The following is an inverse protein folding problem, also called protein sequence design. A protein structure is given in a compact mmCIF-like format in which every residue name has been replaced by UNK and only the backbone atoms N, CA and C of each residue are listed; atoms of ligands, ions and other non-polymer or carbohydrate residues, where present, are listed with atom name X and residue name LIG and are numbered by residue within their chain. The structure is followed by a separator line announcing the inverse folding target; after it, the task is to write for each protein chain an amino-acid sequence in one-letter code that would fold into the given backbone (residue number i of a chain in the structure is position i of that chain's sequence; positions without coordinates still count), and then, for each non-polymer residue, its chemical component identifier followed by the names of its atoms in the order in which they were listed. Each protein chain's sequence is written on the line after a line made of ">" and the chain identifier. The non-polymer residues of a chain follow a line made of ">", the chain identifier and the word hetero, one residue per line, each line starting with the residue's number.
data_IF_007009151622
#
_entry.id   IF_007009151622
#
_cell.length_a   1.000
_cell.length_b   1.000
_cell.length_c   1.000
_cell.angle_alpha   90.00
_cell.angle_beta   90.00
_cell.angle_gamma   90.00
#
_symmetry.space_group_name_H-M   'P 1'
#
loop_
_entity.id
_entity.type
_entity.pdbx_description
1 polymer ?
#
# COMPACT_ATOMS: atom_id res chain seq x y z
N UNK A 1 -13.43 -10.09 -14.63
CA UNK A 1 -13.98 -9.78 -15.87
C UNK A 1 -13.29 -9.00 -16.95
N UNK A 2 -12.90 -9.61 -18.20
CA UNK A 2 -12.43 -9.64 -19.38
C UNK A 2 -13.33 -7.85 -19.75
N UNK A 3 -13.20 -6.78 -19.83
CA UNK A 3 -13.49 -5.48 -20.59
C UNK A 3 -12.67 -5.99 -21.69
N UNK A 4 -12.82 -6.95 -22.75
CA UNK A 4 -12.64 -6.75 -24.24
C UNK A 4 -13.54 -6.09 -25.25
N UNK A 5 -12.29 -5.16 -25.46
CA UNK A 5 -12.80 -4.14 -26.94
C UNK A 5 -13.37 -2.67 -26.18
N UNK A 6 -12.91 -2.43 -25.36
CA UNK A 6 -13.03 -0.63 -25.98
C UNK A 6 -12.12 0.33 -27.15
N UNK A 7 -12.50 0.46 -28.07
CA UNK A 7 -11.84 0.68 -29.44
C UNK A 7 -10.58 -0.17 -29.85
N UNK A 8 -10.80 -1.70 -29.94
CA UNK A 8 -9.73 -2.44 -30.39
C UNK A 8 -8.62 -3.04 -29.73
N UNK A 9 -8.60 -2.83 -28.01
CA UNK A 9 -7.49 -2.84 -28.03
C UNK A 9 -7.75 -3.98 -26.65
N UNK A 10 -7.18 -5.55 -26.85
CA UNK A 10 -7.24 -6.69 -26.11
C UNK A 10 -6.72 -6.67 -25.19
N UNK A 11 -7.13 -5.56 -23.61
CA UNK A 11 -6.37 -5.84 -22.91
C UNK A 11 -7.32 -5.96 -21.51
N UNK A 12 -6.60 -6.25 -20.50
CA UNK A 12 -7.45 -6.48 -19.28
C UNK A 12 -7.01 -4.94 -18.77
N UNK A 13 -8.26 -4.10 -18.49
CA UNK A 13 -8.56 -2.84 -18.14
C UNK A 13 -8.58 -2.64 -16.86
N UNK A 14 -9.36 -4.07 -16.30
CA UNK A 14 -9.89 -3.91 -14.85
C UNK A 14 -9.69 -5.23 -13.90
N UNK A 15 -8.50 -5.06 -12.94
CA UNK A 15 -8.19 -6.10 -11.95
C UNK A 15 -9.59 -6.04 -11.01
N UNK A 16 -10.23 -7.30 -10.85
CA UNK A 16 -10.87 -7.38 -9.13
C UNK A 16 -10.56 -8.22 -8.66
N UNK A 17 -10.45 -8.60 -6.88
CA UNK A 17 -10.27 -9.47 -6.10
C UNK A 17 -11.63 -9.58 -4.83
N UNK A 18 -11.94 -10.39 -4.77
CA UNK A 18 -13.23 -10.48 -3.44
C UNK A 18 -12.94 -11.93 -3.04
N UNK A 19 -12.76 -11.63 -1.55
CA UNK A 19 -13.03 -12.94 -1.02
C UNK A 19 -13.87 -12.39 0.73
N UNK A 20 -14.76 -13.76 0.96
CA UNK A 20 -15.14 -13.83 2.52
C UNK A 20 -14.36 -14.66 3.42
N UNK A 21 -13.59 -13.84 4.38
CA UNK A 21 -12.98 -14.97 5.21
C UNK A 21 -13.63 -14.82 6.46
N UNK A 22 -13.08 -16.20 7.86
CA UNK A 22 -13.09 -16.04 9.28
C UNK A 22 -12.49 -14.80 9.32
N UNK A 23 -13.15 -13.61 10.25
CA UNK A 23 -12.21 -12.63 11.10
C UNK A 23 -11.76 -13.30 12.07
N UNK A 24 -11.65 -14.04 12.79
CA UNK A 24 -10.95 -15.20 14.11
C UNK A 24 -9.77 -15.77 12.80
N UNK A 25 -8.60 -15.56 13.43
CA UNK A 25 -7.27 -15.87 12.94
C UNK A 25 -7.20 -16.96 13.78
N UNK A 26 -7.62 -17.64 14.58
CA UNK A 26 -7.20 -18.83 15.33
C UNK A 26 -8.16 -20.03 15.50
N UNK A 27 -8.85 -19.76 15.03
CA UNK A 27 -10.41 -21.09 15.07
C UNK A 27 -10.73 -21.55 15.91
N UNK A 28 -10.79 -20.71 17.30
CA UNK A 28 -11.17 -20.93 18.56
C UNK A 28 -12.15 -20.86 19.07
N UNK A 29 -13.40 -20.63 18.19
CA UNK A 29 -14.52 -20.55 18.09
C UNK A 29 -15.54 -20.62 16.18
N UNK A 30 -16.09 -21.14 16.18
CA UNK A 30 -16.75 -21.62 15.08
C UNK A 30 -17.80 -20.60 14.40
N UNK A 31 -17.12 -19.62 13.16
CA UNK A 31 -17.36 -18.47 13.11
C UNK A 31 -17.75 -17.44 14.24
N UNK A 32 -16.79 -16.86 14.76
CA UNK A 32 -16.58 -15.70 15.72
C UNK A 32 -17.09 -14.48 14.80
N UNK A 33 -17.19 -14.53 13.28
CA UNK A 33 -17.68 -13.27 12.38
C UNK A 33 -16.92 -13.52 11.31
N UNK A 34 -17.49 -12.93 9.94
CA UNK A 34 -16.86 -12.87 8.58
C UNK A 34 -16.76 -11.25 9.05
N UNK A 35 -15.65 -11.58 7.95
CA UNK A 35 -14.41 -10.52 7.13
C UNK A 35 -15.00 -10.71 5.53
N UNK A 36 -15.28 -9.58 4.70
CA UNK A 36 -15.20 -9.19 3.71
C UNK A 36 -13.99 -8.74 2.96
N UNK A 37 -12.84 -8.36 1.88
CA UNK A 37 -12.22 -8.02 1.71
C UNK A 37 -12.26 -7.66 -0.02
N UNK A 38 -12.31 -6.86 -0.72
CA UNK A 38 -12.84 -6.57 -1.89
C UNK A 38 -11.30 -5.49 -2.26
N UNK A 39 -11.19 -5.49 -3.47
CA UNK A 39 -10.35 -4.81 -4.45
C UNK A 39 -10.96 -4.86 -5.67
N UNK A 40 -10.75 -3.66 -6.61
CA UNK A 40 -10.75 -3.02 -7.63
C UNK A 40 -9.49 -2.38 -8.70
N UNK A 41 -8.99 -2.68 -9.49
CA UNK A 41 -7.82 -1.95 -10.11
C UNK A 41 -8.33 -1.36 -11.62
N UNK A 42 -8.25 -0.21 -11.95
CA UNK A 42 -8.03 -0.01 -13.15
C UNK A 42 -6.82 0.63 -13.74
N UNK A 43 -6.33 0.24 -14.79
CA UNK A 43 -5.57 0.24 -15.66
C UNK A 43 -5.97 1.68 -16.99
N UNK A 44 -6.12 2.54 -16.73
CA UNK A 44 -6.63 3.34 -17.72
C UNK A 44 -5.95 3.50 -19.12
N UNK A 45 -4.63 3.48 -19.44
CA UNK A 45 -3.67 3.63 -20.01
C UNK A 45 -3.06 2.47 -20.59
N UNK A 46 -3.71 1.41 -20.05
CA UNK A 46 -3.38 -0.41 -20.90
C UNK A 46 -2.57 -1.12 -19.79
N UNK A 47 -1.97 -2.45 -19.90
CA UNK A 47 -0.85 -2.65 -19.33
C UNK A 47 0.83 -2.71 -19.75
N UNK A 48 0.74 -2.20 -20.86
CA UNK A 48 2.23 -2.05 -21.17
C UNK A 48 2.92 -0.72 -21.53
N UNK A 49 3.73 -0.33 -21.66
CA UNK A 49 4.58 0.67 -21.88
C UNK A 49 4.39 1.52 -22.92
N UNK A 50 2.99 2.12 -22.73
CA UNK A 50 2.50 2.81 -24.04
C UNK A 50 3.01 4.34 -23.93
N UNK A 51 2.71 5.19 -24.81
CA UNK A 51 3.31 6.09 -25.40
C UNK A 51 3.39 7.43 -23.77
N UNK A 52 2.01 7.27 -22.85
CA UNK A 52 2.15 7.85 -21.35
C UNK A 52 2.43 7.42 -20.64
N UNK A 53 3.30 5.56 -20.62
CA UNK A 53 3.46 5.17 -19.37
C UNK A 53 2.36 3.87 -19.40
N UNK A 54 2.33 3.77 -17.87
CA UNK A 54 1.70 3.08 -17.24
C UNK A 54 1.16 3.64 -15.78
N UNK A 55 -0.52 3.56 -15.78
CA UNK A 55 -1.26 4.14 -14.74
C UNK A 55 -2.02 2.73 -14.44
N UNK A 56 -2.06 3.01 -13.08
CA UNK A 56 -2.97 2.03 -12.48
C UNK A 56 -3.95 2.79 -10.72
N UNK A 57 -5.17 3.00 -10.81
CA UNK A 57 -6.30 3.78 -9.78
C UNK A 57 -6.80 2.20 -9.38
N UNK A 58 -6.92 2.47 -8.02
CA UNK A 58 -7.23 1.58 -7.68
C UNK A 58 -8.33 1.61 -6.35
N UNK A 59 -8.98 1.17 -5.66
CA UNK A 59 -9.72 1.10 -4.44
C UNK A 59 -9.69 -0.26 -3.84
N UNK A 60 -9.71 -0.44 -2.43
CA UNK A 60 -9.87 -1.34 -1.68
C UNK A 60 -10.85 -1.23 0.02
N UNK A 61 -11.21 -2.17 -0.33
CA UNK A 61 -12.40 -2.48 1.20
C UNK A 61 -12.08 -3.10 1.73
N UNK A 62 -11.54 -3.92 3.22
CA UNK A 62 -12.29 -4.61 4.17
C UNK A 62 -13.04 -4.41 5.57
N UNK A 63 -13.90 -5.31 5.77
CA UNK A 63 -15.24 -4.83 6.09
C UNK A 63 -15.65 -6.06 6.71
N UNK A 64 -15.67 -5.91 8.77
CA UNK A 64 -16.31 -7.24 8.97
C UNK A 64 -16.89 -6.95 10.64
N UNK A 65 -17.24 -7.66 11.33
CA UNK A 65 -17.23 -8.17 12.30
C UNK A 65 -16.30 -8.89 13.06
N UNK A 66 -15.59 -8.84 14.51
CA UNK A 66 -15.63 -9.54 15.33
C UNK A 66 -16.11 -9.12 16.61
N UNK A 67 -15.47 -8.74 17.83
CA UNK A 67 -15.52 -7.99 18.86
C UNK A 67 -16.54 -6.38 18.63
N UNK A 68 -16.20 -6.11 17.70
CA UNK A 68 -16.85 -4.76 17.10
C UNK A 68 -16.92 -5.13 15.55
N UNK A 69 -17.85 -4.18 15.02
CA UNK A 69 -18.03 -3.98 13.49
C UNK A 69 -16.89 -3.15 13.03
N UNK A 70 -15.84 -3.88 11.98
CA UNK A 70 -14.71 -2.47 11.42
C UNK A 70 -14.78 -2.41 9.66
N UNK A 71 -14.32 -1.46 9.27
CA UNK A 71 -14.67 -0.98 8.08
C UNK A 71 -13.37 -0.53 8.15
N UNK A 72 -12.33 -1.03 6.84
CA UNK A 72 -11.25 -0.04 6.33
C UNK A 72 -11.65 0.04 4.60
N UNK A 73 -11.26 1.24 4.38
CA UNK A 73 -11.06 1.40 2.63
C UNK A 73 -10.33 2.25 2.65
N UNK A 74 -9.62 2.14 1.17
CA UNK A 74 -7.89 2.27 1.02
C UNK A 74 -8.50 2.84 -0.85
N UNK A 75 -7.97 3.59 -0.84
CA UNK A 75 -7.56 4.63 -2.37
C UNK A 75 -6.02 4.24 -3.02
N UNK A 76 -5.61 3.90 -4.30
CA UNK A 76 -3.82 3.61 -4.18
C UNK A 76 -3.98 4.19 -5.84
N UNK A 77 -2.96 4.86 -6.27
CA UNK A 77 -2.76 5.25 -7.57
C UNK A 77 -1.05 4.59 -7.74
N UNK A 78 -0.84 4.48 -8.47
CA UNK A 78 0.62 3.79 -9.17
C UNK A 78 1.00 4.14 -10.88
N UNK A 79 1.95 5.06 -10.62
CA UNK A 79 2.60 6.00 -12.20
C UNK A 79 3.82 5.75 -12.64
N UNK A 80 4.11 4.07 -13.81
CA UNK A 80 5.26 4.15 -14.44
C UNK A 80 5.65 5.09 -15.35
N UNK A 81 6.57 5.88 -15.43
CA UNK A 81 6.82 6.44 -17.30
C UNK A 81 8.38 6.27 -17.11
N UNK A 82 8.85 5.68 -18.50
CA UNK A 82 10.57 5.58 -18.56
C UNK A 82 11.39 5.72 -17.16
N UNK A 83 11.99 6.31 -16.48
CA UNK A 83 12.62 6.58 -15.61
C UNK A 83 11.78 7.12 -14.30
N UNK A 84 11.08 7.07 -14.32
CA UNK A 84 10.39 8.03 -13.07
C UNK A 84 8.97 6.68 -12.40
N UNK A 85 8.94 6.43 -11.32
CA UNK A 85 7.75 6.24 -10.82
C UNK A 85 7.43 7.04 -9.76
N UNK A 86 6.14 6.99 -9.38
CA UNK A 86 4.95 7.34 -8.52
C UNK A 86 4.22 6.08 -7.71
N UNK A 87 4.04 6.22 -6.93
CA UNK A 87 3.00 5.54 -5.94
C UNK A 87 2.33 6.40 -4.85
N UNK A 88 0.93 6.50 -4.81
CA UNK A 88 -0.03 7.13 -3.38
C UNK A 88 -0.84 5.81 -3.17
N UNK A 89 -0.98 5.85 -1.51
CA UNK A 89 -1.71 5.02 -1.24
C UNK A 89 -2.78 5.85 -0.09
N UNK A 90 -3.88 6.00 0.23
CA UNK A 90 -4.74 6.44 1.29
C UNK A 90 -5.66 5.18 2.08
N UNK A 91 -5.69 5.14 3.16
CA UNK A 91 -6.18 4.13 3.97
C UNK A 91 -6.81 5.08 5.19
N UNK A 92 -8.33 4.46 5.38
CA UNK A 92 -9.01 5.11 6.39
C UNK A 92 -9.31 4.25 7.12
N UNK A 93 -9.98 3.82 8.42
CA UNK A 93 -10.48 2.79 9.16
C UNK A 93 -10.95 3.39 10.31
N UNK A 94 -12.44 2.59 10.29
CA UNK A 94 -13.46 3.09 11.42
C UNK A 94 -13.33 1.47 11.62
N UNK A 95 -12.74 1.44 12.89
CA UNK A 95 -12.28 -0.33 13.25
C UNK A 95 -11.25 -0.96 12.30
N UNK A 96 -10.48 -1.51 13.13
CA UNK A 96 -9.87 -2.66 12.71
C UNK A 96 -9.46 -3.59 13.13
N UNK A 97 -9.31 -4.77 12.67
CA UNK A 97 -8.35 -6.02 13.08
C UNK A 97 -6.95 -5.58 13.41
N UNK A 98 -7.16 -5.64 14.63
CA UNK A 98 -5.67 -5.77 15.77
C UNK A 98 -4.72 -6.66 15.51
N UNK A 99 -3.33 -6.21 16.21
CA UNK A 99 -2.45 -7.19 15.62
C UNK A 99 -2.67 -8.41 17.00
N UNK A 100 -3.06 -8.40 18.40
CA UNK A 100 -3.75 -9.84 18.70
C UNK A 100 -5.11 -10.08 18.37
N UNK A 101 -5.47 -10.20 17.32
CA UNK A 101 -6.95 -10.61 16.71
C UNK A 101 -7.81 -10.32 17.28
N UNK A 102 -7.62 -9.40 18.03
CA UNK A 102 -9.55 -8.34 18.30
C UNK A 102 -9.30 -7.13 17.74
N UNK A 103 -11.19 -6.88 17.21
CA UNK A 103 -10.88 -5.44 17.05
C UNK A 103 -11.02 -4.68 17.88
N UNK A 104 -10.23 -3.23 17.11
CA UNK A 104 -9.89 -1.66 17.79
C UNK A 104 -10.92 -0.82 17.36
N UNK A 105 -12.03 -0.38 18.12
CA UNK A 105 -12.44 0.41 17.87
C UNK A 105 -12.20 1.81 17.61
N UNK A 106 -11.63 2.33 16.69
CA UNK A 106 -10.93 3.84 16.29
C UNK A 106 -11.12 4.00 15.29
N UNK A 107 -10.96 5.46 15.09
CA UNK A 107 -11.28 5.89 13.39
C UNK A 107 -9.56 6.38 13.59
N UNK A 108 -8.83 5.34 12.39
CA UNK A 108 -7.78 6.14 12.15
C UNK A 108 -7.34 6.05 10.41
N UNK A 109 -6.57 6.83 10.42
CA UNK A 109 -5.90 7.18 8.97
C UNK A 109 -4.72 7.10 8.31
N UNK A 110 -4.49 7.19 7.49
CA UNK A 110 -2.77 7.24 6.72
C UNK A 110 -2.78 7.12 5.34
N UNK A 111 -1.40 7.72 4.68
CA UNK A 111 -1.26 7.98 3.75
C UNK A 111 -0.33 8.01 3.40
N UNK A 112 0.20 7.62 1.99
CA UNK A 112 2.23 7.50 1.52
C UNK A 112 1.87 7.88 0.20
N UNK A 113 3.35 8.82 -0.09
CA UNK A 113 3.72 9.08 -1.06
C UNK A 113 4.90 8.48 -1.49
N UNK A 114 5.41 7.96 -2.49
CA UNK A 114 6.64 7.62 -2.94
C UNK A 114 6.98 8.05 -4.59
N UNK A 115 8.59 8.57 -4.49
CA UNK A 115 9.06 9.20 -5.93
C UNK A 115 10.18 8.22 -6.19
N UNK A 116 10.33 7.52 -7.35
CA UNK A 116 11.45 6.93 -8.11
C UNK A 116 11.95 7.41 -9.04
N UNK A 117 12.97 7.55 -9.32
CA UNK A 117 13.94 7.81 -10.60
C UNK A 117 15.45 6.67 -10.77
N UNK A 118 15.22 6.18 -11.77
CA UNK A 118 16.25 5.98 -11.89
C UNK A 118 17.30 6.58 -12.98
N UNK A 119 18.28 6.98 -12.34
CA UNK A 119 19.52 7.25 -12.00
C UNK A 119 20.67 6.67 -12.88
N UNK A 120 20.34 5.44 -13.09
CA UNK A 120 21.12 4.49 -13.96
C UNK A 120 20.32 3.36 -14.44
N UNK A 121 21.07 2.24 -15.24
CA UNK A 121 19.87 1.34 -15.64
C UNK A 121 19.67 0.31 -14.39
N UNK A 122 20.31 0.62 -13.88
CA UNK A 122 21.19 -0.12 -12.13
C UNK A 122 20.51 0.14 -10.70
N UNK A 123 20.81 1.54 -10.66
CA UNK A 123 20.36 2.41 -9.37
C UNK A 123 19.26 3.22 -9.68
N UNK A 124 18.43 3.37 -8.82
CA UNK A 124 17.10 4.38 -8.57
C UNK A 124 17.13 4.63 -6.91
N UNK A 125 17.07 6.18 -7.61
CA UNK A 125 16.89 6.79 -6.23
C UNK A 125 15.67 6.55 -5.86
N UNK A 126 14.73 7.11 -4.75
CA UNK A 126 13.55 6.94 -3.83
C UNK A 126 13.27 8.28 -2.92
N UNK A 127 12.31 8.88 -2.57
CA UNK A 127 12.01 9.85 -1.86
C UNK A 127 10.78 9.06 -1.43
N UNK A 128 10.53 8.81 -0.35
CA UNK A 128 8.63 8.52 0.40
C UNK A 128 8.52 9.30 1.89
N UNK A 129 7.48 9.59 1.54
CA UNK A 129 6.73 10.44 2.66
C UNK A 129 5.31 9.80 3.54
N UNK A 130 5.17 9.42 4.65
CA UNK A 130 3.81 8.35 5.19
C UNK A 130 3.85 9.20 6.29
N UNK A 131 2.49 9.68 6.82
CA UNK A 131 1.65 10.05 7.69
C UNK A 131 0.63 8.89 8.10
N UNK A 132 0.51 9.09 9.40
CA UNK A 132 -0.51 8.02 9.81
C UNK A 132 -0.60 8.55 11.36
N UNK A 133 -2.08 8.34 11.47
CA UNK A 133 -3.05 8.98 12.82
C UNK A 133 -3.71 7.97 13.33
N UNK A 134 -3.43 7.50 14.21
CA UNK A 134 -3.77 6.09 14.88
C UNK A 134 -4.98 6.23 15.69
N UNK A 135 -5.22 7.34 15.94
CA UNK A 135 -6.99 7.77 16.29
C UNK A 135 -7.21 9.03 16.29
N UNK A 136 -7.96 9.39 15.64
CA UNK A 136 -9.00 11.12 15.08
C UNK A 136 -9.05 11.52 16.73
N UNK A 137 -9.54 10.77 17.68
CA UNK A 137 -10.04 11.29 18.67
C UNK A 137 -8.98 11.74 19.95
N UNK A 138 -7.64 11.68 19.63
CA UNK A 138 -6.26 11.72 20.35
C UNK A 138 -5.74 13.20 19.74
N UNK A 139 -5.84 14.10 19.88
CA UNK A 139 -4.65 14.93 19.64
C UNK A 139 -3.23 14.33 19.58
N UNK A 140 -2.23 15.33 18.74
CA UNK A 140 -1.07 14.96 18.73
C UNK A 140 -0.09 13.51 18.94
N UNK A 141 -0.82 12.93 18.02
CA UNK A 141 -0.71 11.48 18.12
C UNK A 141 -0.22 10.91 17.08
N UNK A 142 -0.27 11.68 16.00
CA UNK A 142 0.50 11.44 14.70
C UNK A 142 1.56 11.19 14.15
N UNK A 143 1.93 10.43 13.65
CA UNK A 143 3.58 10.08 13.35
C UNK A 143 3.81 9.94 11.64
N UNK A 144 4.81 10.57 11.49
CA UNK A 144 5.45 11.06 9.93
C UNK A 144 6.60 10.66 9.69
N UNK A 145 6.78 10.15 8.43
CA UNK A 145 8.33 9.74 7.95
C UNK A 145 8.66 9.99 6.70
N UNK A 146 9.87 10.34 6.58
CA UNK A 146 10.52 11.10 5.54
C UNK A 146 11.92 10.16 5.39
N UNK A 147 11.55 9.26 4.04
CA UNK A 147 12.53 8.66 3.64
C UNK A 147 13.12 8.83 2.06
N UNK A 148 14.76 8.57 2.26
CA UNK A 148 15.23 8.70 1.28
C UNK A 148 16.44 7.26 0.98
N UNK A 149 15.79 6.61 0.01
CA UNK A 149 16.74 5.34 -0.33
C UNK A 149 16.97 5.26 -1.97
N UNK A 150 17.71 4.47 -1.99
CA UNK A 150 19.08 3.79 -2.75
C UNK A 150 18.63 2.28 -3.38
N UNK A 151 17.82 1.79 -4.39
CA UNK A 151 17.90 0.45 -5.17
C UNK A 151 19.36 0.05 -5.80
N UNK A 152 19.77 -0.45 -5.71
CA UNK A 152 20.93 -0.94 -6.99
C UNK A 152 20.85 -2.16 -7.07
N UNK A 153 20.17 -2.43 -8.62
CA UNK A 153 19.76 -3.82 -9.27
C UNK A 153 20.88 -4.41 -9.81
N UNK A 154 21.21 -5.78 -9.31
CA UNK A 154 22.12 -6.19 -9.69
C UNK A 154 21.77 -6.99 -10.60
N UNK A 155 20.42 -8.27 -10.74
CA UNK A 155 20.22 -9.01 -11.64
C UNK A 155 18.30 -8.82 -11.87
N UNK A 156 18.06 -7.54 -12.13
CA UNK A 156 16.96 -6.51 -12.52
C UNK A 156 16.15 -6.84 -11.27
N UNK A 157 14.70 -6.75 -11.11
CA UNK A 157 14.08 -7.84 -9.89
C UNK A 157 14.47 -8.80 -9.09
N UNK A 158 15.25 -9.37 -9.98
CA UNK A 158 15.52 -11.02 -9.13
C UNK A 158 16.48 -10.68 -7.88
N UNK A 159 17.48 -9.72 -8.42
CA UNK A 159 18.55 -9.70 -7.06
C UNK A 159 18.66 -7.99 -6.80
N UNK A 160 18.15 -6.87 -5.72
CA UNK A 160 18.35 -5.98 -5.56
C UNK A 160 18.95 -5.66 -3.98
N UNK A 161 19.96 -4.89 -4.02
CA UNK A 161 20.07 -4.15 -2.67
C UNK A 161 19.80 -2.69 -2.41
N UNK A 162 19.00 -2.45 -1.04
CA UNK A 162 18.38 -1.60 -0.90
C UNK A 162 19.30 -0.76 0.37
N UNK A 163 19.07 0.03 0.40
CA UNK A 163 19.74 1.46 1.49
C UNK A 163 18.65 2.35 1.38
N UNK A 164 18.04 2.30 2.81
CA UNK A 164 17.13 3.75 3.14
C UNK A 164 17.94 4.52 4.57
N UNK A 165 17.08 5.62 4.33
CA UNK A 165 17.77 6.13 5.82
C UNK A 165 16.05 7.30 6.16
N UNK A 166 15.58 6.47 7.34
CA UNK A 166 14.18 7.03 7.77
C UNK A 166 14.40 8.22 8.64
N UNK A 167 13.75 9.51 8.15
CA UNK A 167 13.68 10.13 10.08
C UNK A 167 12.02 10.01 10.16
N UNK A 168 12.14 9.75 11.45
CA UNK A 168 10.32 9.61 11.91
C UNK A 168 10.45 10.89 13.25
N UNK A 169 9.43 11.54 12.86
CA UNK A 169 8.76 12.64 13.20
C UNK A 169 7.65 11.56 14.16
N UNK A 170 7.82 11.89 15.64
CA UNK A 170 6.13 11.47 16.30
C UNK A 170 5.91 12.22 17.59
N UNK A 171 4.67 12.89 17.20
CA UNK A 171 3.89 13.79 18.10
C UNK A 171 4.03 13.54 19.75
N UNK A 172 3.29 11.99 20.18
CA UNK A 172 3.50 11.40 21.08
C UNK A 172 4.91 10.58 21.79
N UNK A 173 6.00 10.95 20.85
CA UNK A 173 7.47 10.79 21.17
C UNK A 173 8.25 11.24 19.87
N UNK A 174 9.96 10.91 21.21
CA UNK A 174 11.21 11.75 20.87
C UNK A 174 10.74 11.07 18.81
N UNK A 175 11.72 12.21 18.23
CA UNK A 175 12.19 11.97 16.80
C UNK A 175 13.17 10.92 16.93
N UNK A 176 13.23 9.95 15.79
CA UNK A 176 14.01 9.06 15.40
C UNK A 176 14.72 8.65 14.00
N UNK A 177 15.74 8.46 13.83
CA UNK A 177 16.30 7.87 12.87
C UNK A 177 16.63 7.27 12.51
N UNK A 178 16.95 5.90 11.58
CA UNK A 178 17.11 4.61 11.23
C UNK A 178 17.54 4.71 9.74
N UNK A 179 18.66 3.55 10.30
CA UNK A 179 19.41 3.54 8.30
C UNK A 179 18.86 1.47 8.14
N UNK A 180 18.28 1.43 7.12
CA UNK A 180 18.00 -0.03 6.74
C UNK A 180 18.80 -0.45 5.57
N UNK A 181 19.32 -1.35 6.12
CA UNK A 181 19.91 -2.46 4.29
C UNK A 181 19.19 -3.61 4.42
N UNK A 182 18.86 -3.64 3.34
CA UNK A 182 18.12 -4.92 2.42
C UNK A 182 19.04 -5.41 1.39
N UNK A 183 18.51 -6.71 1.38
CA UNK A 183 18.32 -7.95 -0.06
C UNK A 183 17.28 -7.95 -0.73
N UNK A 184 17.30 -7.96 -1.25
CA UNK A 184 15.60 -8.62 -2.20
C UNK A 184 15.97 -9.93 -2.87
N UNK A 185 15.54 -11.21 -2.70
CA UNK A 185 16.03 -12.53 -3.60
C UNK A 185 14.98 -12.88 -4.26
N UNK A 186 14.75 -12.84 -5.34
CA UNK A 186 13.22 -13.37 -5.96
C UNK A 186 13.67 -14.53 -6.93
N UNK A 187 13.89 -15.83 -6.88
CA UNK A 187 13.51 -16.91 -6.64
C UNK A 187 12.93 -17.32 -7.90
#
# INVERSE_FOLDING_TARGET
>A
MYLTRIAGIEQRLVDYDFGVYSSDTYFQEFFPGAEFIGRVDLKPLGKTDGKYGKLLVGTSMDAGHRDNNFCVIGAHVQYDYKRFMANFEWANANGYNGPSGHSVDKHASGFYATLGYMLTKKLQLLARYDEFDPNHEIDNNKSREYSVGLNYFIKGQGLRLILNYVFCQNEAAKDSHRIMLGTQILL
#
